data_IF_959648989663
#
_entry.id   IF_959648989663
#
_cell.length_a   1.000
_cell.length_b   1.000
_cell.length_c   1.000
_cell.angle_alpha   90.00
_cell.angle_beta   90.00
_cell.angle_gamma   90.00
#
_symmetry.space_group_name_H-M   'P 1'
#
loop_
_entity.id
_entity.type
_entity.pdbx_description
1 polymer ?
#
# COMPACT_ATOMS: atom_id res chain seq x y z
N UNK A 1 12.88 0.15 -13.42
CA UNK A 1 14.04 0.16 -12.77
C UNK A 1 14.58 -0.99 -12.43
N UNK A 2 15.45 -1.72 -13.34
CA UNK A 2 15.89 -2.60 -12.37
C UNK A 2 17.38 -2.94 -11.53
N UNK A 3 16.88 -3.00 -10.53
CA UNK A 3 17.64 -3.13 -9.33
C UNK A 3 18.10 -4.47 -9.37
N UNK A 4 17.89 -5.69 -10.08
CA UNK A 4 17.98 -6.93 -10.24
C UNK A 4 19.24 -7.63 -10.70
N UNK A 5 19.41 -6.79 -11.67
CA UNK A 5 21.13 -7.26 -11.81
C UNK A 5 22.04 -7.83 -11.26
N UNK A 6 22.44 -9.07 -11.19
CA UNK A 6 22.88 -10.05 -10.63
C UNK A 6 23.93 -9.58 -9.61
N UNK A 7 24.77 -8.63 -11.08
CA UNK A 7 26.46 -8.12 -10.54
C UNK A 7 26.12 -6.88 -9.59
N UNK A 8 24.99 -5.98 -9.80
CA UNK A 8 24.87 -5.09 -8.54
C UNK A 8 24.24 -5.06 -7.56
N UNK A 9 24.17 -6.95 -7.35
CA UNK A 9 23.31 -7.84 -5.89
C UNK A 9 24.62 -8.06 -5.04
N UNK A 10 25.73 -8.52 -6.15
CA UNK A 10 27.00 -9.37 -6.17
C UNK A 10 28.43 -7.90 -5.57
N UNK A 11 27.84 -6.76 -6.04
CA UNK A 11 28.82 -6.17 -5.81
C UNK A 11 28.39 -5.26 -4.16
N UNK A 12 26.74 -4.91 -3.91
CA UNK A 12 26.37 -4.54 -2.36
C UNK A 12 26.74 -6.17 -1.23
N UNK A 13 26.81 -7.09 -1.79
CA UNK A 13 27.09 -8.01 -0.71
C UNK A 13 28.15 -7.91 -0.20
N UNK A 14 29.31 -7.76 -1.05
CA UNK A 14 30.94 -7.89 -0.30
C UNK A 14 30.69 -6.43 0.54
N UNK A 15 30.22 -5.59 0.63
CA UNK A 15 30.31 -4.68 1.85
C UNK A 15 28.89 -5.02 2.73
N UNK A 16 28.34 -6.18 3.41
CA UNK A 16 27.95 -6.75 4.09
C UNK A 16 28.77 -7.56 4.70
N UNK A 17 29.08 -7.43 6.12
CA UNK A 17 29.92 -8.40 6.88
C UNK A 17 28.66 -9.57 7.08
N UNK A 18 29.33 -10.72 6.99
CA UNK A 18 28.70 -12.18 7.31
C UNK A 18 28.37 -12.55 8.50
N UNK A 19 29.25 -11.82 9.32
CA UNK A 19 28.93 -12.83 10.70
C UNK A 19 28.13 -12.63 11.82
N UNK A 20 26.90 -12.19 11.81
CA UNK A 20 25.37 -12.36 12.48
C UNK A 20 24.69 -13.47 11.59
N UNK A 21 24.23 -14.51 12.67
CA UNK A 21 22.96 -15.46 12.16
C UNK A 21 22.01 -14.60 12.08
N UNK A 22 21.59 -13.25 12.12
CA UNK A 22 20.43 -13.22 12.14
C UNK A 22 20.52 -11.88 11.03
N UNK A 23 21.75 -11.86 10.64
CA UNK A 23 22.00 -10.93 9.09
C UNK A 23 22.11 -12.18 8.13
N UNK A 24 22.61 -12.86 8.35
CA UNK A 24 22.76 -14.12 7.35
C UNK A 24 21.24 -14.60 6.90
N UNK A 25 20.22 -14.44 8.07
CA UNK A 25 18.73 -14.88 7.60
C UNK A 25 18.26 -13.64 6.59
N UNK A 26 18.48 -12.28 7.09
CA UNK A 26 17.99 -11.40 6.18
C UNK A 26 18.57 -11.02 5.20
N UNK A 27 19.39 -11.59 4.73
CA UNK A 27 20.28 -11.72 3.40
C UNK A 27 19.73 -12.93 2.80
N UNK A 28 19.53 -13.98 2.98
CA UNK A 28 18.88 -15.02 2.27
C UNK A 28 17.33 -14.96 2.17
N UNK A 29 16.76 -14.10 3.14
CA UNK A 29 15.29 -13.60 2.40
C UNK A 29 15.03 -12.39 1.95
N UNK A 30 15.85 -11.39 1.47
CA UNK A 30 15.80 -10.81 0.25
C UNK A 30 16.45 -11.54 -1.01
N UNK A 31 17.35 -12.02 -0.90
CA UNK A 31 17.62 -13.16 -2.38
C UNK A 31 16.42 -14.09 -2.65
N UNK A 32 16.13 -14.44 -1.88
CA UNK A 32 14.99 -15.57 -1.89
C UNK A 32 13.78 -14.88 -1.94
N UNK A 33 13.45 -13.63 -2.24
CA UNK A 33 12.36 -13.28 -2.46
C UNK A 33 12.76 -12.33 -4.02
N UNK A 34 13.54 -11.99 -4.25
CA UNK A 34 13.95 -11.65 -5.58
C UNK A 34 14.40 -12.25 -6.70
N UNK A 35 15.29 -13.52 -6.40
CA UNK A 35 16.06 -14.10 -7.64
C UNK A 35 15.26 -16.02 -7.48
N UNK A 36 14.03 -15.70 -6.35
CA UNK A 36 13.72 -16.98 -5.99
C UNK A 36 14.71 -18.39 -5.41
N UNK A 37 14.71 -19.54 -5.59
CA UNK A 37 16.48 -20.69 -5.46
C UNK A 37 17.07 -20.27 -5.88
N UNK A 38 17.72 -19.43 -7.06
CA UNK A 38 18.26 -18.58 -8.04
C UNK A 38 19.32 -18.17 -6.45
N UNK A 39 18.70 -17.53 -5.72
CA UNK A 39 19.55 -16.70 -4.96
C UNK A 39 20.18 -17.49 -3.83
N UNK A 40 20.27 -18.90 -3.70
CA UNK A 40 21.19 -19.86 -2.91
C UNK A 40 22.26 -20.00 -3.23
N UNK A 41 22.87 -19.67 -4.35
CA UNK A 41 24.03 -20.30 -4.56
C UNK A 41 24.70 -18.54 -4.49
N UNK A 42 24.10 -17.64 -4.55
CA UNK A 42 24.65 -15.75 -4.27
C UNK A 42 24.62 -15.74 -2.91
N UNK A 43 23.65 -16.39 -2.08
CA UNK A 43 24.15 -16.29 -0.42
C UNK A 43 24.95 -17.24 0.09
N UNK A 44 25.16 -18.48 -0.74
CA UNK A 44 26.28 -19.50 0.30
C UNK A 44 27.72 -19.08 -0.96
N UNK A 45 28.12 -18.54 -1.42
CA UNK A 45 29.10 -17.40 -2.23
C UNK A 45 29.20 -16.39 -1.05
N UNK A 46 28.33 -15.20 -0.93
CA UNK A 46 29.01 -14.53 0.51
C UNK A 46 29.16 -14.65 1.39
N UNK A 47 28.37 -15.83 2.04
CA UNK A 47 29.09 -15.84 3.56
C UNK A 47 29.72 -17.01 3.38
N UNK A 48 30.45 -16.79 2.22
CA UNK A 48 31.68 -17.85 2.80
C UNK A 48 32.08 -19.01 3.21
N UNK A 49 31.10 -20.30 3.81
CA UNK A 49 31.21 -21.11 4.24
C UNK A 49 31.15 -21.22 5.72
N UNK A 50 30.82 -19.82 6.09
CA UNK A 50 30.41 -19.48 8.07
C UNK A 50 28.97 -20.35 8.09
N UNK A 51 29.21 -20.98 9.14
CA UNK A 51 28.05 -21.99 10.06
C UNK A 51 27.87 -22.73 9.20
N UNK A 52 28.31 -23.24 7.94
CA UNK A 52 27.69 -24.36 6.83
C UNK A 52 26.97 -24.99 7.36
N UNK A 53 26.91 -25.76 9.05
CA UNK A 53 26.47 -27.22 9.91
C UNK A 53 24.73 -26.75 9.49
N UNK A 54 24.31 -25.23 9.54
CA UNK A 54 23.30 -24.90 9.04
C UNK A 54 22.46 -24.01 8.35
N UNK A 55 23.54 -24.28 7.33
CA UNK A 55 23.20 -23.66 5.92
C UNK A 55 21.93 -24.33 5.12
N UNK A 56 21.59 -25.19 4.82
CA UNK A 56 20.28 -25.89 4.18
C UNK A 56 19.27 -25.42 4.76
N UNK A 57 19.12 -25.24 6.37
CA UNK A 57 18.07 -25.40 6.98
C UNK A 57 17.43 -23.87 7.18
N UNK A 58 18.62 -23.02 7.56
CA UNK A 58 18.06 -21.74 7.28
C UNK A 58 17.83 -21.42 5.64
N UNK A 59 18.35 -21.71 4.93
CA UNK A 59 17.16 -21.32 3.48
C UNK A 59 16.30 -22.09 3.45
N UNK A 60 16.00 -23.27 4.23
CA UNK A 60 14.25 -23.90 4.32
C UNK A 60 13.44 -22.94 4.61
N UNK A 61 14.16 -23.05 6.26
CA UNK A 61 13.37 -22.51 7.03
C UNK A 61 12.65 -21.17 6.54
N UNK A 62 13.58 -20.22 5.38
CA UNK A 62 13.00 -18.96 5.07
C UNK A 62 11.83 -19.02 3.78
N UNK A 63 10.99 -18.10 4.58
CA UNK A 63 9.59 -18.16 4.15
C UNK A 63 9.01 -16.89 3.55
N UNK A 64 9.29 -16.29 2.21
CA UNK A 64 9.57 -15.00 1.73
C UNK A 64 8.35 -14.17 2.01
N UNK A 65 6.84 -14.85 2.09
CA UNK A 65 5.51 -14.37 2.99
C UNK A 65 5.38 -13.76 4.28
N UNK A 66 6.47 -14.28 4.96
CA UNK A 66 6.35 -14.22 6.68
C UNK A 66 7.74 -13.13 6.86
N UNK A 67 8.43 -12.93 5.86
CA UNK A 67 10.00 -11.87 5.79
C UNK A 67 9.39 -10.17 5.84
N UNK A 68 8.13 -9.98 6.05
CA UNK A 68 7.81 -8.87 6.81
C UNK A 68 8.06 -7.52 5.81
N UNK A 69 7.87 -7.87 4.86
CA UNK A 69 8.42 -6.71 3.51
C UNK A 69 10.23 -6.32 3.54
N UNK A 70 10.93 -7.39 3.78
CA UNK A 70 12.45 -8.02 3.69
C UNK A 70 12.91 -7.78 1.83
N UNK A 71 13.11 -7.03 1.51
CA UNK A 71 13.15 -7.08 -0.02
C UNK A 71 14.72 -6.38 -0.18
N UNK A 72 15.44 -6.89 -1.84
CA UNK A 72 16.44 -6.31 -1.83
C UNK A 72 17.21 -4.88 -1.81
N UNK A 73 15.78 -3.95 -1.12
CA UNK A 73 16.56 -2.74 -0.71
C UNK A 73 17.11 -2.91 0.39
N UNK A 74 16.73 -3.63 1.47
CA UNK A 74 16.92 -4.02 2.39
C UNK A 74 18.43 -4.12 2.45
N UNK A 75 19.09 -4.65 1.23
CA UNK A 75 20.56 -5.62 1.39
C UNK A 75 21.13 -3.70 0.37
N UNK A 76 20.89 -3.48 -0.05
CA UNK A 76 21.63 -1.94 -0.63
C UNK A 76 21.25 -1.14 0.65
N UNK A 77 20.92 -0.65 1.55
CA UNK A 77 20.52 -0.17 2.65
C UNK A 77 21.80 -0.07 3.68
N UNK A 78 22.08 -1.54 4.16
CA UNK A 78 22.92 -2.70 4.92
C UNK A 78 23.91 -2.18 4.13
N UNK A 79 24.65 -2.59 2.98
CA UNK A 79 25.66 -1.88 1.86
C UNK A 79 26.39 -0.71 2.20
N UNK A 80 24.76 0.20 2.24
CA UNK A 80 25.38 1.79 2.38
C UNK A 80 25.74 1.94 4.35
N UNK A 81 24.84 1.34 5.01
CA UNK A 81 25.66 1.59 6.53
C UNK A 81 27.14 1.05 6.24
N UNK A 82 27.85 -0.09 5.85
CA UNK A 82 28.66 -0.38 5.80
C UNK A 82 29.65 0.07 4.61
N UNK A 83 29.74 1.37 4.24
CA UNK A 83 30.50 2.39 3.48
C UNK A 83 30.30 2.19 1.86
N UNK A 84 29.42 1.36 1.34
CA UNK A 84 29.11 1.55 0.20
C UNK A 84 27.97 2.52 0.00
N UNK A 85 28.78 3.53 -1.54
CA UNK A 85 28.43 4.24 -2.18
C UNK A 85 27.95 3.95 -3.45
N UNK A 86 26.50 4.26 -4.00
CA UNK A 86 26.29 4.47 -5.40
C UNK A 86 27.05 4.95 -6.25
N UNK A 87 28.05 4.57 -7.40
CA UNK A 87 29.17 5.26 -8.04
C UNK A 87 28.57 6.30 -9.01
N UNK A 88 28.49 7.31 -8.79
CA UNK A 88 27.98 8.68 -9.60
C UNK A 88 27.67 8.83 -11.05
N UNK A 89 27.91 7.10 -11.59
CA UNK A 89 27.41 6.67 -12.94
C UNK A 89 26.02 5.94 -12.80
N UNK A 90 25.96 5.50 -12.07
CA UNK A 90 24.37 5.45 -11.50
C UNK A 90 23.66 6.36 -10.64
N UNK A 91 23.04 7.38 -11.69
CA UNK A 91 22.50 8.65 -11.31
C UNK A 91 21.42 8.13 -10.72
N UNK A 92 21.09 8.97 -9.84
CA UNK A 92 19.71 8.49 -9.03
C UNK A 92 18.11 8.84 -10.10
N UNK A 93 18.11 7.80 -10.31
CA UNK A 93 16.43 8.27 -10.67
C UNK A 93 15.74 8.21 -9.81
N UNK A 94 15.26 9.39 -9.41
CA UNK A 94 15.24 9.93 -8.02
C UNK A 94 13.71 9.00 -7.64
N UNK A 95 14.04 8.13 -6.67
CA UNK A 95 12.71 6.77 -5.84
C UNK A 95 12.12 7.81 -5.30
N UNK A 96 12.21 9.13 -4.78
CA UNK A 96 11.22 9.61 -4.38
C UNK A 96 10.23 10.70 -5.33
N UNK A 97 10.77 11.11 -6.53
CA UNK A 97 10.21 11.51 -7.66
C UNK A 97 9.33 10.76 -8.70
N UNK A 98 10.16 8.97 -8.62
CA UNK A 98 9.18 8.43 -9.33
C UNK A 98 7.72 7.48 -8.16
N UNK A 99 8.19 7.47 -7.06
CA UNK A 99 6.99 7.55 -5.78
C UNK A 99 5.92 8.55 -5.89
N UNK A 100 6.51 9.81 -5.82
CA UNK A 100 6.06 11.07 -5.77
C UNK A 100 4.93 10.81 -7.06
N UNK A 101 5.25 10.70 -8.38
CA UNK A 101 4.56 10.97 -9.69
C UNK A 101 3.81 9.36 -10.06
N UNK A 102 4.08 8.37 -9.06
CA UNK A 102 2.92 7.07 -9.00
C UNK A 102 1.90 7.72 -7.82
N UNK A 103 2.07 8.26 -7.16
CA UNK A 103 1.48 8.56 -5.92
C UNK A 103 0.27 9.36 -6.78
N UNK A 104 0.38 10.64 -7.38
CA UNK A 104 0.25 11.74 -7.83
C UNK A 104 -1.17 11.26 -8.89
N UNK A 105 -0.35 10.47 -9.96
CA UNK A 105 -0.94 9.80 -10.65
C UNK A 105 -2.53 8.82 -10.21
N UNK A 106 -2.08 7.90 -9.28
CA UNK A 106 -3.25 7.14 -8.37
C UNK A 106 -4.55 7.96 -7.73
N UNK A 107 -3.77 9.42 -6.99
CA UNK A 107 -4.99 10.49 -6.48
C UNK A 107 -5.58 10.42 -7.97
N UNK A 108 -4.85 11.48 -8.74
CA UNK A 108 -5.54 11.74 -9.85
C UNK A 108 -6.58 10.33 -10.28
N UNK A 109 -6.42 9.43 -10.61
CA UNK A 109 -7.02 8.47 -11.34
C UNK A 109 -7.96 8.26 -10.09
N UNK A 110 -8.15 8.44 -8.63
CA UNK A 110 -9.41 7.98 -7.41
C UNK A 110 -10.50 9.08 -8.02
N UNK A 111 -10.00 10.47 -7.91
CA UNK A 111 -10.81 11.57 -8.03
C UNK A 111 -11.34 11.86 -9.16
N UNK A 112 -10.69 11.07 -10.40
CA UNK A 112 -11.95 10.86 -11.53
C UNK A 112 -13.07 9.98 -11.20
N UNK A 113 -12.45 8.70 -10.73
CA UNK A 113 -13.15 8.03 -10.39
C UNK A 113 -14.59 8.49 -9.37
N UNK A 114 -13.65 8.99 -8.78
CA UNK A 114 -14.87 9.51 -7.78
C UNK A 114 -15.93 11.05 -7.92
N UNK A 115 -15.31 11.42 -9.12
CA UNK A 115 -16.27 12.52 -10.20
C UNK A 115 -17.39 11.63 -10.93
N UNK A 116 -16.60 10.73 -11.83
CA UNK A 116 -17.68 10.41 -12.13
C UNK A 116 -18.77 9.47 -11.84
N UNK A 117 -18.31 9.04 -10.46
CA UNK A 117 -19.50 8.36 -9.98
C UNK A 117 -20.33 9.20 -9.21
N UNK A 118 -19.77 10.29 -8.59
CA UNK A 118 -20.92 11.54 -8.25
C UNK A 118 -21.19 12.21 -9.13
N UNK A 119 -21.30 11.97 -10.88
CA UNK A 119 -21.77 12.75 -11.74
C UNK A 119 -23.25 11.55 -11.71
N UNK A 120 -23.09 10.40 -11.66
CA UNK A 120 -23.88 9.50 -12.12
C UNK A 120 -24.60 9.21 -10.77
N UNK A 121 -24.50 9.65 -9.85
CA UNK A 121 -25.26 9.56 -8.44
C UNK A 121 -26.13 10.83 -7.94
N UNK A 122 -25.63 11.88 -8.76
CA UNK A 122 -26.22 13.24 -8.54
C UNK A 122 -27.34 13.28 -9.06
N UNK A 123 -27.42 12.64 -10.54
CA UNK A 123 -28.51 12.99 -11.58
C UNK A 123 -29.97 12.00 -10.38
N UNK A 124 -29.78 11.52 -9.83
CA UNK A 124 -30.62 10.30 -8.83
C UNK A 124 -30.76 10.85 -7.77
N UNK A 125 -29.84 11.77 -7.01
CA UNK A 125 -29.97 12.35 -6.08
C UNK A 125 -30.94 13.78 -6.25
N UNK A 126 -30.95 14.33 -7.39
CA UNK A 126 -31.53 15.46 -7.73
C UNK A 126 -33.25 15.39 -7.80
N UNK A 127 -32.98 13.95 -8.80
CA UNK A 127 -34.64 13.03 -9.11
C UNK A 127 -34.81 13.03 -7.66
N UNK A 128 -34.77 11.81 -6.68
CA UNK A 128 -35.11 12.05 -5.81
C UNK A 128 -35.53 13.20 -4.41
N UNK A 129 -34.60 13.85 -4.77
CA UNK A 129 -34.94 15.08 -4.02
C UNK A 129 -35.99 16.30 -4.75
N UNK A 130 -36.46 15.96 -5.04
CA UNK A 130 -37.45 16.98 -6.34
C UNK A 130 -38.65 16.51 -5.84
N UNK A 131 -38.56 14.98 -5.97
CA UNK A 131 -39.91 14.11 -5.55
C UNK A 131 -40.21 14.07 -3.82
N UNK A 132 -39.05 14.29 -3.50
CA UNK A 132 -39.48 14.64 -1.64
C UNK A 132 -40.31 15.88 -1.28
N UNK A 133 -41.12 16.11 -0.40
CA UNK A 133 -42.30 17.01 -0.12
C UNK A 133 -41.44 17.52 1.12
N UNK A 134 -41.75 19.26 1.55
CA UNK A 134 -41.24 19.42 3.29
C UNK A 134 -41.95 18.58 4.07
N UNK A 135 -40.94 18.31 5.33
CA UNK A 135 -42.00 17.99 6.92
C UNK A 135 -42.74 18.61 6.83
N UNK A 136 -44.20 18.64 7.05
CA UNK A 136 -45.27 19.19 7.56
C UNK A 136 -45.72 18.68 9.19
N UNK A 137 -46.30 19.72 9.88
CA UNK A 137 -47.17 19.04 11.13
C UNK A 137 -48.32 18.14 10.86
N UNK A 138 -48.75 18.20 9.47
CA UNK A 138 -49.55 16.94 8.81
C UNK A 138 -49.73 16.24 8.22
N UNK A 139 -48.22 16.05 8.02
CA UNK A 139 -48.05 14.51 7.56
C UNK A 139 -47.44 13.46 8.23
N UNK A 140 -47.13 11.68 8.08
CA UNK A 140 -47.09 11.57 8.88
C UNK A 140 -45.51 11.37 9.69
N UNK A 141 -44.54 11.98 9.24
CA UNK A 141 -43.17 11.95 9.80
C UNK A 141 -43.61 12.88 10.97
N UNK A 142 -44.08 14.45 10.47
CA UNK A 142 -44.43 15.67 11.31
C UNK A 142 -45.18 15.51 12.89
N UNK A 143 -46.36 14.39 12.51
CA UNK A 143 -47.12 13.41 13.49
C UNK A 143 -46.45 13.00 14.50
N UNK A 144 -45.29 12.28 13.91
CA UNK A 144 -44.42 10.96 14.43
C UNK A 144 -43.31 12.38 15.84
N UNK A 145 -42.71 13.27 14.96
CA UNK A 145 -42.03 14.03 15.30
C UNK A 145 -42.90 15.14 17.01
N UNK A 146 -44.10 15.70 16.41
CA UNK A 146 -44.66 16.77 17.39
C UNK A 146 -45.15 15.20 18.35
N UNK A 147 -45.70 13.73 18.77
CA UNK A 147 -45.58 12.68 19.31
C UNK A 147 -44.46 12.94 20.26
N UNK A 148 -43.52 12.75 19.28
CA UNK A 148 -41.81 12.76 20.53
C UNK A 148 -41.91 14.17 21.48
N UNK A 149 -42.18 15.12 20.94
CA UNK A 149 -42.03 16.52 21.79
C UNK A 149 -41.12 17.01 20.86
N UNK A 150 -40.59 16.82 20.13
CA UNK A 150 -39.90 16.82 19.05
C UNK A 150 -40.34 18.15 17.88
N UNK A 151 -39.65 19.51 17.65
CA UNK A 151 -40.08 20.57 16.70
C UNK A 151 -40.33 20.13 15.56
N UNK A 152 -40.94 20.30 14.59
CA UNK A 152 -41.12 20.17 13.08
C UNK A 152 -40.65 21.15 12.34
N UNK A 153 -39.30 20.92 11.56
CA UNK A 153 -38.59 21.86 10.69
C UNK A 153 -39.58 22.67 9.91
N UNK A 154 -39.95 23.53 9.83
CA UNK A 154 -40.82 24.15 8.72
C UNK A 154 -40.25 25.05 7.58
N UNK A 155 -39.25 24.77 7.51
CA UNK A 155 -38.48 24.99 6.21
C UNK A 155 -37.95 24.23 4.96
N UNK A 156 -38.16 24.18 3.98
CA UNK A 156 -37.79 23.20 2.90
C UNK A 156 -36.46 23.23 2.79
N UNK A 157 -35.70 23.20 3.30
CA UNK A 157 -34.65 22.85 3.14
C UNK A 157 -33.43 22.12 4.02
N UNK A 158 -34.59 21.55 5.56
CA UNK A 158 -33.98 20.80 6.85
C UNK A 158 -34.13 19.64 6.34
N UNK A 159 -35.69 19.08 5.89
CA UNK A 159 -35.83 17.87 6.07
C UNK A 159 -37.16 17.70 5.30
N UNK A 160 -36.66 16.28 4.24
CA UNK A 160 -37.89 16.18 3.67
C UNK A 160 -38.37 14.59 3.80
N UNK A 161 -39.61 14.09 3.22
CA UNK A 161 -40.50 13.26 3.31
C UNK A 161 -40.84 12.37 1.92
N UNK A 162 -40.88 10.80 1.70
CA UNK A 162 -40.92 10.19 0.40
C UNK A 162 -41.77 9.32 1.18
N UNK A 163 -43.03 9.37 0.94
CA UNK A 163 -44.45 8.37 1.12
C UNK A 163 -44.11 6.86 0.88
N UNK A 164 -43.49 6.42 -0.51
CA UNK A 164 -43.49 5.57 -1.31
C UNK A 164 -41.94 4.58 -1.09
N UNK A 165 -40.97 4.69 -0.29
CA UNK A 165 -39.73 3.84 -0.35
C UNK A 165 -40.36 2.79 0.49
N UNK A 166 -41.23 1.82 -0.54
CA UNK A 166 -41.43 0.59 -0.33
C UNK A 166 -39.84 -0.61 -0.59
N UNK A 167 -38.91 -0.81 -0.02
CA UNK A 167 -38.15 -1.83 -0.68
C UNK A 167 -38.85 -3.06 -1.43
#
# INVERSE_FOLDING_TARGET
MNYTGLDSIHEILRFIPSGDNALRHRVAAALKNELGEAGHSLWNEWRDGRGDDEAKDVWRSIKPYRTGGITIKTLFYLAQQNGWRPSNTHKEIDLSSLRSQVRLEAEAERDRLQVERWQQQKARLIDLWEKTEPITSNNPAGVYLLNRGLNVPNNAMALRYTPDLVT
#
